data_IF_641151444568
#
_entry.id   IF_641151444568
#
_cell.length_a   1.000
_cell.length_b   1.000
_cell.length_c   1.000
_cell.angle_alpha   90.00
_cell.angle_beta   90.00
_cell.angle_gamma   90.00
#
_symmetry.space_group_name_H-M   'P 1'
#
loop_
_entity.id
_entity.type
_entity.pdbx_description
1 polymer ?
#
# COMPACT_ATOMS: atom_id res chain seq x y z
N UNK A 1 36.23 6.22 9.76
CA UNK A 1 35.21 5.20 10.93
C UNK A 1 35.25 5.78 12.29
N UNK A 2 36.78 5.38 12.82
CA UNK A 2 37.12 5.63 14.44
C UNK A 2 36.22 7.11 14.46
N UNK A 3 36.80 7.62 13.87
CA UNK A 3 36.60 9.39 14.28
C UNK A 3 35.01 9.79 14.38
N UNK A 4 34.06 9.33 13.52
CA UNK A 4 32.88 9.44 13.89
C UNK A 4 31.81 8.55 14.28
N UNK A 5 32.82 7.67 15.34
CA UNK A 5 31.48 6.87 15.68
C UNK A 5 31.27 5.57 14.90
N UNK A 6 31.85 5.37 13.83
CA UNK A 6 31.55 4.21 13.33
C UNK A 6 32.02 2.60 13.05
N UNK A 7 31.10 1.55 13.44
CA UNK A 7 31.66 0.49 13.30
C UNK A 7 31.91 -0.06 12.08
N UNK A 8 33.44 -0.32 11.76
CA UNK A 8 33.43 -1.08 10.75
C UNK A 8 33.40 -2.80 10.58
N UNK A 9 32.96 -3.12 9.80
CA UNK A 9 32.64 -4.66 9.60
C UNK A 9 33.44 -5.07 8.57
N UNK A 10 34.34 -6.18 8.98
CA UNK A 10 35.12 -6.52 8.15
C UNK A 10 34.33 -6.76 6.45
N UNK A 11 35.20 -7.06 5.52
CA UNK A 11 34.90 -6.89 4.57
C UNK A 11 33.81 -8.28 3.74
N UNK A 12 33.26 -8.37 3.14
CA UNK A 12 32.37 -9.28 2.48
C UNK A 12 33.35 -9.62 1.12
N UNK A 13 33.75 -11.18 1.38
CA UNK A 13 34.32 -11.43 -0.17
C UNK A 13 33.15 -11.50 -1.13
N UNK A 14 33.82 -11.38 -2.57
CA UNK A 14 32.56 -11.50 -3.66
C UNK A 14 32.70 -12.85 -4.29
N UNK A 15 31.86 -13.56 -4.77
CA UNK A 15 30.60 -13.52 -4.40
C UNK A 15 30.14 -13.69 -3.38
N UNK A 16 29.60 -13.79 -2.51
CA UNK A 16 28.62 -14.41 -1.15
C UNK A 16 27.53 -14.57 -1.32
N UNK A 17 27.22 -15.15 -0.32
CA UNK A 17 25.64 -15.55 -0.18
C UNK A 17 25.00 -14.85 0.94
N UNK A 18 23.67 -15.16 0.71
CA UNK A 18 22.54 -13.92 1.61
C UNK A 18 23.33 -14.77 3.24
N UNK A 19 23.42 -16.15 3.63
CA UNK A 19 23.92 -16.43 4.93
C UNK A 19 25.31 -16.10 5.39
N UNK A 20 26.19 -15.36 4.55
CA UNK A 20 27.33 -14.94 4.58
C UNK A 20 27.14 -13.30 5.17
N UNK A 21 26.03 -12.56 4.18
CA UNK A 21 25.16 -11.29 4.92
C UNK A 21 24.95 -11.37 6.13
N UNK A 22 23.85 -12.72 6.50
CA UNK A 22 23.21 -12.22 7.63
C UNK A 22 24.51 -12.67 9.08
N UNK A 23 25.91 -13.81 8.60
CA UNK A 23 26.21 -13.84 9.75
C UNK A 23 27.50 -12.82 10.22
N UNK A 24 27.36 -12.20 9.01
CA UNK A 24 28.35 -10.70 8.92
C UNK A 24 27.70 -9.57 9.86
N UNK A 25 26.10 -9.27 9.47
CA UNK A 25 25.48 -8.69 10.36
C UNK A 25 24.59 -8.73 11.91
N UNK A 26 24.75 -10.05 11.73
CA UNK A 26 24.28 -10.68 13.63
C UNK A 26 24.87 -9.79 14.24
N UNK A 27 26.35 -9.53 14.84
CA UNK A 27 26.91 -9.33 15.72
C UNK A 27 26.74 -7.19 16.45
N UNK A 28 26.06 -6.82 14.61
CA UNK A 28 25.03 -5.68 14.84
C UNK A 28 23.76 -5.61 15.25
N UNK A 29 23.40 -6.68 15.66
CA UNK A 29 21.61 -6.58 15.66
C UNK A 29 21.71 -6.67 17.14
N UNK A 30 20.82 -6.34 17.69
CA UNK A 30 20.40 -6.27 19.16
C UNK A 30 20.21 -7.69 19.58
N UNK A 31 20.91 -8.21 20.46
CA UNK A 31 20.75 -9.93 21.06
C UNK A 31 19.73 -9.83 21.93
N UNK A 32 18.54 -9.32 21.98
CA UNK A 32 17.17 -9.47 21.98
C UNK A 32 16.69 -8.46 21.72
N UNK A 33 16.04 -8.78 20.43
CA UNK A 33 14.93 -8.34 19.74
C UNK A 33 14.03 -8.39 21.15
N UNK A 34 14.13 -7.51 21.58
CA UNK A 34 12.60 -7.42 22.33
C UNK A 34 11.49 -7.28 21.15
N UNK A 35 10.27 -8.20 20.99
CA UNK A 35 9.57 -8.38 20.34
C UNK A 35 8.57 -6.81 20.61
N UNK A 36 8.75 -5.86 19.39
CA UNK A 36 8.20 -4.45 19.30
C UNK A 36 6.51 -5.07 19.38
N UNK A 37 6.13 -3.96 20.70
CA UNK A 37 4.64 -3.81 21.10
C UNK A 37 3.36 -3.89 19.66
N UNK A 38 3.07 -4.47 19.74
CA UNK A 38 1.65 -4.38 19.20
C UNK A 38 1.33 -2.51 19.22
N UNK A 39 1.52 -1.85 18.10
CA UNK A 39 1.09 -0.48 18.10
C UNK A 39 -0.59 -0.09 18.17
N UNK A 40 -0.99 0.83 18.92
CA UNK A 40 -2.32 1.52 18.54
C UNK A 40 -2.00 1.95 17.79
N UNK A 41 -3.38 1.96 16.59
CA UNK A 41 -3.70 2.77 15.40
C UNK A 41 -3.87 4.35 16.08
N UNK A 42 -5.15 4.52 16.99
CA UNK A 42 -5.01 5.86 17.52
C UNK A 42 -4.06 6.54 18.21
N UNK A 43 -2.87 5.80 18.54
CA UNK A 43 -1.64 6.39 19.50
C UNK A 43 -1.00 6.73 17.84
N UNK A 44 -0.76 6.14 17.25
CA UNK A 44 -0.29 6.42 15.98
C UNK A 44 -0.69 8.34 15.47
N UNK A 45 -1.92 7.58 14.68
CA UNK A 45 -2.50 8.77 14.72
C UNK A 45 -2.37 10.41 15.45
N UNK A 46 -2.62 10.31 16.61
CA UNK A 46 -2.21 11.58 17.49
C UNK A 46 -0.36 11.82 17.53
N UNK A 47 0.22 10.64 17.51
CA UNK A 47 1.93 10.99 17.36
C UNK A 47 2.44 11.56 16.25
N UNK A 48 1.26 11.65 14.91
CA UNK A 48 2.21 11.89 13.77
C UNK A 48 2.89 10.26 12.69
N UNK A 49 2.53 9.58 13.69
CA UNK A 49 3.81 8.70 13.62
C UNK A 49 3.64 7.79 11.85
N UNK A 50 2.18 8.01 11.41
CA UNK A 50 1.93 7.95 10.25
C UNK A 50 2.67 8.21 9.21
N UNK A 51 2.74 7.50 8.26
CA UNK A 51 3.52 7.93 6.70
C UNK A 51 2.95 7.35 5.20
N UNK A 52 2.87 7.85 4.35
CA UNK A 52 3.23 6.98 3.20
C UNK A 52 4.44 6.69 2.18
N UNK A 53 4.76 6.22 1.90
CA UNK A 53 5.55 5.97 0.71
C UNK A 53 4.99 5.12 -0.28
N UNK A 54 5.55 5.56 -1.66
CA UNK A 54 5.07 5.59 -2.80
C UNK A 54 6.03 4.78 -3.51
N UNK A 55 5.47 3.36 -3.73
CA UNK A 55 5.60 2.16 -4.83
C UNK A 55 6.02 2.85 -6.64
N UNK A 56 6.56 2.86 -7.43
CA UNK A 56 6.16 3.39 -8.86
C UNK A 56 5.63 2.14 -9.57
N UNK A 57 4.37 2.59 -10.19
CA UNK A 57 3.97 1.53 -11.25
C UNK A 57 4.53 2.28 -12.59
N UNK A 58 5.07 1.23 -13.16
CA UNK A 58 5.99 1.06 -14.17
C UNK A 58 5.30 0.98 -15.55
N UNK A 59 5.34 1.22 -16.75
CA UNK A 59 4.94 1.10 -17.89
C UNK A 59 5.94 0.02 -18.85
N UNK A 60 5.25 -1.11 -18.51
CA UNK A 60 6.59 -2.23 -18.94
C UNK A 60 7.14 -2.06 -20.60
N UNK A 61 6.55 -1.34 -21.63
CA UNK A 61 6.57 -1.19 -22.50
C UNK A 61 7.34 0.35 -22.91
N UNK A 62 7.00 1.40 -22.40
CA UNK A 62 7.70 2.53 -22.28
C UNK A 62 8.55 2.65 -21.17
N UNK A 63 9.18 1.85 -20.16
CA UNK A 63 9.78 2.15 -19.40
C UNK A 63 9.77 3.18 -18.61
N UNK A 64 8.78 4.15 -18.29
CA UNK A 64 8.62 4.94 -17.59
C UNK A 64 7.65 4.91 -16.63
N UNK A 65 7.56 5.58 -15.75
CA UNK A 65 6.38 5.51 -14.30
C UNK A 65 5.09 6.25 -15.29
N UNK A 66 4.43 5.27 -14.74
CA UNK A 66 3.19 5.40 -15.36
C UNK A 66 2.00 6.20 -14.51
N UNK A 67 2.36 5.36 -12.68
CA UNK A 67 1.22 6.13 -11.35
C UNK A 67 2.33 5.43 -9.88
N UNK A 68 1.66 5.32 -9.21
CA UNK A 68 2.62 5.30 -7.72
C UNK A 68 1.54 4.57 -6.91
N UNK A 69 1.70 3.85 -6.37
CA UNK A 69 0.50 3.09 -5.13
C UNK A 69 1.10 3.55 -3.51
N UNK A 70 0.35 4.41 -3.30
CA UNK A 70 0.68 4.68 -1.93
C UNK A 70 0.55 3.53 -0.37
N UNK A 71 1.25 3.55 -0.04
CA UNK A 71 1.62 2.47 1.08
C UNK A 71 2.20 2.88 2.20
N UNK A 72 0.94 2.83 3.25
CA UNK A 72 1.33 2.90 4.31
C UNK A 72 2.33 2.83 5.52
N UNK A 73 2.99 3.24 6.60
CA UNK A 73 4.32 2.92 7.15
C UNK A 73 3.89 3.58 8.31
N UNK A 74 4.15 3.09 9.83
CA UNK A 74 4.29 3.52 11.09
C UNK A 74 5.94 3.66 11.36
N UNK A 75 6.02 5.17 11.38
CA UNK A 75 7.54 5.09 11.88
C UNK A 75 7.37 5.40 13.66
N UNK A 76 7.23 4.94 14.13
CA UNK A 76 7.40 4.57 15.56
C UNK A 76 8.85 5.10 16.63
N UNK A 77 8.51 6.11 17.19
CA UNK A 77 9.67 6.86 18.04
C UNK A 77 11.07 6.06 18.54
N UNK A 78 10.69 5.06 18.85
CA UNK A 78 11.87 3.82 19.59
C UNK A 78 12.07 2.63 19.22
N UNK A 79 11.21 2.43 18.01
CA UNK A 79 10.88 0.86 17.13
C UNK A 79 11.11 1.31 15.58
N UNK A 80 11.55 2.29 15.64
CA UNK A 80 11.30 2.46 13.77
C UNK A 80 10.38 2.34 12.70
N UNK A 81 10.35 1.45 11.62
CA UNK A 81 9.24 1.38 10.77
C UNK A 81 8.56 -0.14 10.86
N UNK A 82 7.39 0.20 10.94
CA UNK A 82 6.30 -0.71 11.25
C UNK A 82 5.81 -1.04 9.80
N UNK A 83 5.63 -2.09 9.01
CA UNK A 83 4.53 -2.39 8.08
C UNK A 83 3.72 -2.51 8.23
N UNK A 84 2.74 -1.93 7.08
CA UNK A 84 1.10 -2.50 7.90
C UNK A 84 0.18 -3.43 8.23
N UNK A 85 0.70 -4.88 8.42
CA UNK A 85 0.53 -6.03 8.87
C UNK A 85 0.81 -6.11 10.72
N UNK A 86 1.32 -5.11 10.84
CA UNK A 86 1.76 -4.64 12.36
C UNK A 86 0.64 -3.87 13.31
N UNK A 87 -0.08 -2.66 12.33
CA UNK A 87 -0.96 -1.88 13.04
C UNK A 87 -2.01 -1.07 12.25
N UNK A 88 -2.50 -2.10 11.04
CA UNK A 88 -3.13 -2.08 10.41
C UNK A 88 -4.95 -1.94 11.60
N UNK A 89 -5.60 -1.16 11.71
CA UNK A 89 -7.32 -1.58 12.62
C UNK A 89 -8.12 -2.47 11.46
N UNK A 90 -8.37 -3.49 12.40
CA UNK A 90 -9.53 -4.28 12.26
C UNK A 90 -11.05 -3.94 12.29
N UNK A 91 -11.58 -4.17 11.48
CA UNK A 91 -12.75 -4.22 11.41
C UNK A 91 -13.69 -4.07 12.28
N UNK A 92 -14.45 -2.40 12.76
CA UNK A 92 -14.73 -2.59 14.18
C UNK A 92 -13.94 -1.45 14.89
N UNK A 93 -12.48 -1.50 14.58
CA UNK A 93 -11.76 -0.62 15.72
C UNK A 93 -12.27 1.00 15.08
N UNK A 94 -12.53 1.50 16.55
CA UNK A 94 -12.79 3.23 16.69
C UNK A 94 -11.97 3.56 16.11
N UNK A 95 -11.19 3.94 15.45
CA UNK A 95 -10.30 4.32 14.76
C UNK A 95 -9.98 4.13 13.25
N UNK A 96 -10.64 3.43 12.73
CA UNK A 96 -10.72 2.78 11.29
C UNK A 96 -11.06 3.51 10.59
N UNK A 97 -11.67 4.88 10.88
CA UNK A 97 -12.26 5.89 9.81
C UNK A 97 -11.39 6.90 9.80
N UNK A 98 -10.81 7.23 11.13
CA UNK A 98 -9.89 8.27 11.12
C UNK A 98 -8.56 7.79 10.10
N UNK A 99 -8.35 6.51 10.32
CA UNK A 99 -7.11 5.85 9.64
C UNK A 99 -6.87 6.30 7.71
N UNK A 100 -8.18 5.49 7.38
CA UNK A 100 -8.76 5.63 6.12
C UNK A 100 -8.81 7.11 5.85
N UNK A 101 -9.11 8.37 6.37
CA UNK A 101 -9.58 9.40 6.47
C UNK A 101 -8.13 9.84 5.84
N UNK A 102 -6.96 9.71 7.03
CA UNK A 102 -5.70 9.93 7.03
C UNK A 102 -5.23 9.95 5.47
N UNK A 103 -5.28 8.00 5.38
CA UNK A 103 -4.57 7.80 4.17
C UNK A 103 -4.51 8.53 3.23
N UNK A 104 -5.84 8.66 2.59
CA UNK A 104 -6.38 9.43 1.92
C UNK A 104 -6.18 11.15 1.70
N UNK A 105 -6.43 11.99 2.63
CA UNK A 105 -5.97 12.92 2.91
C UNK A 105 -4.25 13.63 2.66
N UNK A 106 -3.63 12.58 3.25
CA UNK A 106 -2.20 12.27 3.27
C UNK A 106 -1.79 11.85 1.58
N UNK A 107 -2.15 11.23 1.05
CA UNK A 107 -2.36 10.98 -0.56
C UNK A 107 -2.72 12.09 -1.16
N UNK A 108 -3.30 12.96 -1.22
CA UNK A 108 -3.84 14.21 -1.41
C UNK A 108 -2.77 15.47 -1.51
N UNK A 109 -2.31 15.27 -0.39
CA UNK A 109 -1.12 16.64 -0.07
C UNK A 109 -0.01 15.80 -0.90
N UNK A 110 0.42 14.57 -0.64
CA UNK A 110 1.39 14.41 -1.50
C UNK A 110 1.50 14.72 -2.85
N UNK A 111 0.63 14.37 -3.69
CA UNK A 111 0.10 14.45 -4.85
C UNK A 111 0.23 15.44 -5.50
N UNK A 112 0.01 16.85 -4.99
CA UNK A 112 0.44 17.63 -4.63
C UNK A 112 1.96 18.31 -4.64
N UNK A 113 2.74 18.02 -4.01
CA UNK A 113 3.99 17.45 -4.08
C UNK A 113 4.78 17.08 -5.11
N UNK A 114 4.24 15.93 -5.67
CA UNK A 114 4.81 15.24 -6.68
C UNK A 114 4.34 15.72 -7.78
N UNK A 115 3.18 16.52 -8.18
CA UNK A 115 3.15 17.34 -9.46
C UNK A 115 4.26 18.11 -9.31
N UNK A 116 4.39 18.99 -8.62
CA UNK A 116 5.15 20.22 -8.69
C UNK A 116 6.68 19.87 -8.56
N UNK A 117 7.25 18.79 -8.98
CA UNK A 117 8.58 18.12 -8.86
C UNK A 117 8.76 17.06 -9.81
N UNK A 118 7.29 16.66 -9.98
CA UNK A 118 8.09 15.03 -10.97
C UNK A 118 6.85 15.36 -12.36
N UNK A 119 5.77 16.54 -11.94
CA UNK A 119 4.87 15.91 -12.81
C UNK A 119 3.57 15.12 -12.44
N UNK A 120 2.54 15.03 -13.27
CA UNK A 120 1.17 14.56 -12.95
C UNK A 120 1.93 12.72 -12.70
N UNK A 121 1.06 12.35 -12.00
CA UNK A 121 1.37 10.83 -11.31
C UNK A 121 -0.32 10.66 -10.77
N UNK A 122 -0.25 9.04 -11.43
CA UNK A 122 -1.71 8.60 -10.83
C UNK A 122 -1.45 7.85 -9.89
N UNK A 123 -2.28 7.72 -8.70
CA UNK A 123 -2.16 7.60 -6.98
C UNK A 123 -2.85 6.32 -7.13
N UNK A 124 -2.12 5.22 -6.55
CA UNK A 124 -3.46 4.45 -6.01
C UNK A 124 -3.52 4.14 -4.40
N UNK A 125 -4.39 4.41 -3.53
CA UNK A 125 -4.68 3.52 -1.95
C UNK A 125 -5.45 2.43 -2.01
N UNK A 126 -5.17 1.70 -1.15
CA UNK A 126 -5.27 0.58 -0.51
C UNK A 126 -6.52 1.11 0.50
N UNK A 127 -7.52 0.89 -0.02
CA UNK A 127 -9.13 0.86 1.40
C UNK A 127 -9.93 0.05 1.38
N UNK A 128 -10.02 -0.61 2.88
CA UNK A 128 -10.98 -1.68 2.73
C UNK A 128 -12.18 -1.56 2.34
N UNK A 129 -12.75 -2.95 1.51
CA UNK A 129 -14.54 -2.61 1.51
C UNK A 129 -15.46 -1.83 2.10
N UNK A 130 -14.97 -2.56 3.85
CA UNK A 130 -15.96 -2.36 4.19
C UNK A 130 -16.36 -1.17 5.00
N UNK A 131 -15.40 0.06 4.55
CA UNK A 131 -15.01 1.12 4.85
C UNK A 131 -16.15 1.94 4.03
N UNK A 132 -16.92 1.03 3.12
CA UNK A 132 -18.14 1.62 1.90
C UNK A 132 -19.56 1.43 2.58
N UNK A 133 -19.55 0.48 3.49
CA UNK A 133 -20.94 0.64 3.96
C UNK A 133 -21.39 1.16 4.92
N UNK A 134 -20.48 2.65 5.41
CA UNK A 134 -21.12 3.76 5.04
C UNK A 134 -21.71 4.74 3.78
N UNK A 135 -22.59 4.80 4.24
CA UNK A 135 -23.45 6.05 2.55
C UNK A 135 -22.59 7.24 2.33
N UNK A 136 -21.90 7.84 3.34
CA UNK A 136 -21.51 8.93 3.11
C UNK A 136 -19.87 8.64 2.08
N UNK A 137 -19.34 7.27 2.68
CA UNK A 137 -17.58 7.28 2.39
C UNK A 137 -17.32 7.46 1.23
N UNK A 138 -17.72 7.49 0.16
CA UNK A 138 -17.33 8.07 -1.36
C UNK A 138 -17.61 9.56 -1.17
N UNK A 139 -19.21 10.42 -0.98
CA UNK A 139 -18.39 11.47 -0.25
C UNK A 139 -17.31 12.29 0.33
N UNK A 140 -17.17 11.78 1.42
CA UNK A 140 -16.34 11.92 2.30
C UNK A 140 -15.12 12.24 1.82
N UNK A 141 -14.76 10.63 1.39
CA UNK A 141 -13.07 10.28 0.37
C UNK A 141 -13.34 11.36 -0.70
N UNK A 142 -14.35 11.90 -1.46
CA UNK A 142 -13.96 12.64 -2.54
C UNK A 142 -13.88 14.24 -2.17
N UNK A 143 -14.05 14.50 -0.78
CA UNK A 143 -13.76 15.70 -0.48
C UNK A 143 -12.37 15.87 0.28
N UNK A 144 -11.40 14.67 0.01
CA UNK A 144 -10.49 15.08 0.60
C UNK A 144 -9.55 15.12 -0.75
N UNK A 145 -9.66 14.63 -2.20
CA UNK A 145 -8.90 14.60 -3.23
C UNK A 145 -8.70 15.72 -3.90
N UNK A 146 -7.65 16.06 -4.17
CA UNK A 146 -7.22 17.50 -5.16
C UNK A 146 -7.97 17.80 -5.85
N UNK A 147 -8.17 18.98 -5.99
CA UNK A 147 -9.12 20.22 -6.72
C UNK A 147 -8.86 20.96 -8.40
N UNK A 148 -8.04 19.85 -8.76
CA UNK A 148 -6.34 20.49 -9.69
C UNK A 148 -6.87 19.75 -10.98
N UNK A 149 -6.89 20.67 -11.86
CA UNK A 149 -7.19 19.94 -13.80
C UNK A 149 -6.12 19.12 -14.12
N UNK A 150 -4.75 18.80 -13.44
CA UNK A 150 -4.21 18.02 -13.76
C UNK A 150 -4.26 16.43 -13.28
N UNK A 151 -5.66 16.60 -11.97
CA UNK A 151 -5.57 15.15 -11.08
C UNK A 151 -6.75 14.40 -11.92
N UNK A 152 -6.35 13.39 -12.42
CA UNK A 152 -6.85 12.41 -13.32
C UNK A 152 -7.98 11.33 -12.35
N UNK A 153 -7.90 11.44 -10.77
CA UNK A 153 -8.53 11.02 -10.12
C UNK A 153 -7.74 10.25 -9.29
N UNK A 154 -8.14 9.31 -8.06
CA UNK A 154 -7.25 8.19 -7.66
C UNK A 154 -7.72 6.91 -7.98
N UNK A 155 -6.82 6.02 -8.05
CA UNK A 155 -7.51 4.40 -7.87
C UNK A 155 -8.01 3.68 -6.37
N UNK A 156 -8.87 3.31 -5.92
CA UNK A 156 -8.93 2.81 -4.63
C UNK A 156 -8.91 1.65 -5.24
N UNK A 157 -7.81 0.29 -4.20
CA UNK A 157 -7.52 -0.87 -4.83
C UNK A 157 -8.05 -1.89 -3.46
N UNK A 158 -9.25 -2.66 -3.98
CA UNK A 158 -9.70 -3.33 -3.51
C UNK A 158 -9.18 -5.01 -3.25
N UNK A 159 -8.79 -5.47 -2.02
CA UNK A 159 -8.54 -7.23 -2.46
C UNK A 159 -9.44 -7.92 -3.16
N UNK A 160 -9.41 -8.75 -3.56
CA UNK A 160 -10.08 -10.00 -4.60
C UNK A 160 -10.89 -10.71 -3.42
N UNK A 161 -10.83 -10.93 -2.62
CA UNK A 161 -11.85 -11.73 -1.60
C UNK A 161 -12.39 -10.79 -1.08
N UNK A 162 -12.25 -9.61 -0.91
CA UNK A 162 -13.70 -8.84 -0.24
C UNK A 162 -14.56 -8.63 -1.37
N UNK A 163 -13.99 -8.18 -2.42
CA UNK A 163 -15.24 -8.61 -3.45
C UNK A 163 -16.00 -9.53 -4.12
N UNK A 164 -15.02 -10.87 -3.68
CA UNK A 164 -15.93 -11.73 -3.63
C UNK A 164 -17.04 -11.96 -2.60
N UNK A 165 -16.64 -12.00 -1.47
CA UNK A 165 -17.61 -11.65 -0.25
C UNK A 165 -19.13 -11.26 -0.41
N UNK A 166 -19.09 -10.14 -0.98
CA UNK A 166 -20.03 -9.84 -1.53
C UNK A 166 -20.17 -9.04 -2.78
N UNK A 167 -20.05 -9.46 -3.68
CA UNK A 167 -20.22 -8.98 -5.04
C UNK A 167 -21.30 -8.06 -4.81
N UNK A 168 -22.52 -7.82 -4.68
CA UNK A 168 -23.47 -7.08 -4.88
C UNK A 168 -23.05 -5.74 -4.24
N UNK A 169 -22.56 -5.60 -3.35
CA UNK A 169 -21.88 -4.27 -1.94
C UNK A 169 -21.33 -3.88 -3.19
N UNK A 170 -19.95 -4.82 -3.80
CA UNK A 170 -18.12 -4.56 -4.03
C UNK A 170 -19.13 -3.66 -5.45
N UNK A 171 -19.92 -3.97 -6.41
CA UNK A 171 -20.56 -3.65 -7.45
C UNK A 171 -21.29 -1.94 -7.16
N UNK A 172 -22.21 -2.23 -5.90
CA UNK A 172 -22.47 -1.00 -5.80
C UNK A 172 -21.66 0.27 -5.31
N UNK A 173 -20.61 -0.16 -4.55
CA UNK A 173 -19.28 0.57 -4.23
C UNK A 173 -18.81 1.10 -5.07
N UNK A 174 -18.19 0.26 -6.00
CA UNK A 174 -17.22 0.48 -7.59
C UNK A 174 -17.86 1.89 -8.38
N UNK A 175 -19.49 1.40 -8.60
CA UNK A 175 -20.43 2.36 -9.15
C UNK A 175 -20.36 3.67 -8.96
N UNK A 176 -20.65 3.93 -7.27
CA UNK A 176 -20.31 5.02 -6.19
C UNK A 176 -19.42 5.84 -6.48
N UNK A 177 -18.41 5.24 -6.19
CA UNK A 177 -17.01 5.86 -6.55
C UNK A 177 -16.57 6.30 -8.39
N UNK A 178 -16.94 5.88 -8.98
CA UNK A 178 -17.18 6.31 -10.36
C UNK A 178 -17.83 7.34 -10.32
N UNK A 179 -18.61 7.55 -10.12
CA UNK A 179 -19.60 9.22 -9.59
C UNK A 179 -18.42 10.62 -9.52
N UNK A 180 -17.56 10.01 -8.47
CA UNK A 180 -16.59 10.71 -7.79
C UNK A 180 -15.52 10.95 -8.32
N UNK A 181 -15.22 10.32 -9.14
CA UNK A 181 -14.21 10.21 -10.38
C UNK A 181 -13.03 9.93 -9.45
N UNK A 182 -13.70 8.03 -8.90
CA UNK A 182 -12.35 7.61 -8.31
C UNK A 182 -12.59 6.52 -9.07
N UNK A 183 -11.68 5.50 -9.34
CA UNK A 183 -11.64 4.19 -10.11
C UNK A 183 -11.57 3.18 -9.04
N UNK A 184 -11.36 1.94 -9.32
CA UNK A 184 -11.25 0.56 -8.69
C UNK A 184 -10.32 0.13 -9.44
N UNK A 185 -9.53 -1.13 -8.17
CA UNK A 185 -8.57 -1.71 -8.95
C UNK A 185 -8.70 -2.81 -7.92
N UNK A 186 -8.26 -4.37 -8.57
CA UNK A 186 -8.71 -5.46 -8.04
C UNK A 186 -7.42 -6.27 -7.40
N UNK A 187 -7.07 -6.01 -6.43
CA UNK A 187 -5.72 -6.20 -5.70
C UNK A 187 -5.49 -7.57 -5.32
N UNK A 188 -4.17 -8.53 -4.95
CA UNK A 188 -3.93 -10.25 -4.70
C UNK A 188 -4.56 -10.84 -5.55
N UNK A 189 -4.98 -10.84 -6.74
CA UNK A 189 -5.52 -12.29 -7.40
C UNK A 189 -4.81 -13.03 -7.45
N UNK A 190 -5.13 -13.81 -6.42
CA UNK A 190 -4.87 -15.27 -6.53
C UNK A 190 -5.20 -16.38 -6.62
N UNK A 191 -5.62 -17.71 -5.81
CA UNK A 191 -6.99 -18.35 -5.66
C UNK A 191 -7.94 -18.28 -6.45
N UNK A 192 -8.22 -16.97 -5.86
CA UNK A 192 -9.51 -16.31 -5.97
C UNK A 192 -10.06 -16.42 -7.33
N UNK A 193 -9.31 -16.28 -8.31
CA UNK A 193 -9.63 -15.83 -9.77
C UNK A 193 -9.92 -16.47 -10.74
N UNK A 194 -10.23 -17.70 -10.15
CA UNK A 194 -11.52 -18.39 -11.02
C UNK A 194 -13.30 -17.78 -10.58
N UNK A 195 -13.33 -17.44 -9.44
CA UNK A 195 -14.49 -16.98 -8.74
C UNK A 195 -14.25 -15.31 -9.88
N UNK A 196 -13.27 -14.43 -9.83
CA UNK A 196 -13.34 -13.43 -10.40
C UNK A 196 -13.74 -13.41 -11.96
N UNK A 197 -13.67 -13.96 -12.74
CA UNK A 197 -14.32 -14.18 -14.17
C UNK A 197 -16.15 -14.11 -13.75
N UNK A 198 -16.82 -14.30 -12.87
CA UNK A 198 -18.21 -14.24 -12.65
C UNK A 198 -18.25 -12.69 -12.68
N UNK A 199 -17.47 -12.03 -12.89
CA UNK A 199 -17.72 -10.16 -12.58
C UNK A 199 -17.16 -9.53 -13.64
N UNK A 200 -17.65 -9.79 -15.01
CA UNK A 200 -17.57 -9.17 -15.99
C UNK A 200 -18.50 -7.60 -16.17
N UNK A 201 -19.20 -6.86 -15.51
CA UNK A 201 -19.60 -6.12 -14.86
C UNK A 201 -18.84 -5.28 -13.86
N UNK A 202 -17.79 -5.56 -12.90
CA UNK A 202 -17.55 -5.52 -12.16
C UNK A 202 -16.38 -3.87 -12.92
N UNK A 203 -16.72 -2.82 -12.51
CA UNK A 203 -15.70 -2.04 -12.99
C UNK A 203 -14.59 -1.15 -12.54
N UNK A 204 -13.76 -2.58 -13.10
CA UNK A 204 -12.27 -1.82 -12.46
C UNK A 204 -11.30 -1.17 -14.01
N UNK A 205 -10.05 -0.32 -13.71
CA UNK A 205 -9.55 -0.08 -14.32
C UNK A 205 -7.96 -0.64 -14.41
N UNK A 206 -7.19 -1.32 -13.17
CA UNK A 206 -6.44 -2.26 -13.06
C UNK A 206 -7.12 -3.47 -12.10
N UNK A 207 -5.55 -4.64 -12.59
CA UNK A 207 -5.81 -6.05 -12.17
C UNK A 207 -4.43 -5.91 -11.35
N UNK A 208 -4.21 -6.13 -10.10
CA UNK A 208 -2.86 -6.69 -9.85
C UNK A 208 -3.12 -8.26 -9.17
N UNK A 209 -1.55 -8.65 -9.92
CA UNK A 209 -1.65 -10.27 -9.52
C UNK A 209 -0.70 -10.65 -8.18
N UNK A 210 -1.36 -11.50 -7.52
CA UNK A 210 -0.59 -11.60 -6.20
C UNK A 210 0.94 -12.42 -6.53
N UNK A 211 2.20 -11.43 -5.89
CA UNK A 211 3.57 -12.12 -6.41
C UNK A 211 3.60 -13.67 -6.34
N UNK A 212 2.94 -14.71 -5.49
CA UNK A 212 2.71 -15.83 -5.58
C UNK A 212 2.49 -16.79 -6.89
N UNK A 213 1.73 -16.06 -7.44
CA UNK A 213 1.85 -16.61 -9.32
C UNK A 213 3.22 -15.78 -9.99
N UNK A 214 4.21 -14.79 -9.69
CA UNK A 214 4.56 -14.39 -10.63
C UNK A 214 6.34 -14.90 -10.28
N UNK A 215 6.64 -15.52 -8.89
CA UNK A 215 7.15 -15.64 -8.56
C UNK A 215 7.96 -17.27 -8.83
N UNK A 216 8.65 -16.97 -9.69
CA UNK A 216 9.58 -18.35 -10.40
C UNK A 216 9.29 -18.79 -11.75
N UNK A 217 8.14 -17.70 -12.05
CA UNK A 217 8.08 -17.81 -13.76
C UNK A 217 9.35 -17.84 -14.68
N UNK A 218 10.10 -17.17 -13.95
CA UNK A 218 11.98 -17.27 -15.22
C UNK A 218 12.15 -18.49 -15.08
N UNK A 219 12.05 -19.36 -13.94
CA UNK A 219 12.85 -20.74 -14.05
C UNK A 219 11.96 -21.35 -14.23
N UNK A 220 10.34 -21.42 -14.00
CA UNK A 220 9.44 -22.20 -14.32
C UNK A 220 8.16 -22.35 -15.67
N UNK A 221 8.58 -22.95 -16.50
CA UNK A 221 7.69 -22.86 -17.61
C UNK A 221 6.22 -23.46 -17.07
N UNK A 222 5.76 -23.26 -16.52
CA UNK A 222 4.42 -24.45 -16.13
C UNK A 222 3.67 -23.80 -14.99
N UNK A 223 4.18 -22.29 -14.80
CA UNK A 223 3.20 -21.40 -13.90
C UNK A 223 2.66 -20.59 -14.61
#
# INVERSE_FOLDING_TARGET
GAEIGLTMLPLLPTPFSDQDLRERVAPLLPKEQVAAPAVDVGEALHGDWLELWYQPKVDARSLTVAGAEALVRLRHPTWGVFPPDRFLPEDGDPHFFAFSEFVAARAADDWRYILDNHGPVELAINLPMTLFERTDAAEALATLLPRHPAFAGVIVEFDAADILRDPAHALRTARLLQLHNIACAIDDIGPEWPGLLAFDTFPFVEIKVDRAFVAGLATDRLK
#
